data_IF_203601804281
#
_entry.id   IF_203601804281
#
_cell.length_a   1.000
_cell.length_b   1.000
_cell.length_c   1.000
_cell.angle_alpha   90.00
_cell.angle_beta   90.00
_cell.angle_gamma   90.00
#
_symmetry.space_group_name_H-M   'P 1'
#
loop_
_entity.id
_entity.type
_entity.pdbx_description
1 polymer ?
#
# COMPACT_ATOMS: atom_id res chain seq x y z
N UNK A 1 -15.78 -41.22 -7.44
CA UNK A 1 -16.24 -40.98 -5.93
C UNK A 1 -14.87 -41.88 -5.70
N UNK A 2 -13.75 -41.60 -4.60
CA UNK A 2 -13.73 -40.80 -4.27
C UNK A 2 -12.46 -40.16 -4.05
N UNK A 3 -11.94 -38.62 -3.97
CA UNK A 3 -10.91 -37.68 -4.27
C UNK A 3 -9.56 -38.55 -3.69
N UNK A 4 -8.46 -37.79 -4.70
CA UNK A 4 -7.22 -38.02 -4.57
C UNK A 4 -6.69 -37.49 -2.97
N UNK A 5 -6.25 -38.48 -2.18
CA UNK A 5 -5.46 -38.33 -0.99
C UNK A 5 -4.96 -36.66 -1.10
N UNK A 6 -5.00 -35.56 -0.71
CA UNK A 6 -4.07 -34.41 -0.63
C UNK A 6 -4.90 -33.68 1.12
N UNK A 7 -4.09 -33.62 2.12
CA UNK A 7 -4.15 -33.54 3.40
C UNK A 7 -2.44 -33.27 3.75
N UNK A 8 -2.33 -32.18 4.30
CA UNK A 8 -2.77 -30.69 4.15
C UNK A 8 -1.19 -29.73 4.23
N UNK A 9 -1.71 -28.84 3.54
CA UNK A 9 -0.90 -27.41 3.14
C UNK A 9 -0.84 -26.25 4.76
N UNK A 10 0.42 -26.48 5.85
CA UNK A 10 -0.29 -26.30 7.17
C UNK A 10 0.46 -25.00 6.88
N UNK A 11 1.21 -24.16 5.89
CA UNK A 11 1.62 -22.62 5.91
C UNK A 11 1.01 -21.90 4.65
N UNK A 12 -0.03 -21.43 4.36
CA UNK A 12 -0.87 -20.31 4.17
C UNK A 12 -0.82 -19.54 5.32
N UNK A 13 0.30 -18.05 5.70
CA UNK A 13 0.36 -17.58 6.49
C UNK A 13 -1.42 -16.65 6.15
N UNK A 14 -1.61 -16.26 7.44
CA UNK A 14 -2.42 -15.38 7.29
C UNK A 14 -2.47 -13.60 6.65
N UNK A 15 -3.46 -13.29 6.26
CA UNK A 15 -3.48 -12.14 5.18
C UNK A 15 -2.66 -11.21 6.09
N UNK A 16 -1.51 -11.16 6.75
CA UNK A 16 -1.01 -10.39 8.00
C UNK A 16 0.08 -9.54 7.72
N UNK A 17 -0.37 -8.41 6.82
CA UNK A 17 -0.08 -7.07 6.17
C UNK A 17 0.92 -7.08 4.79
N UNK A 18 0.45 -6.16 4.30
CA UNK A 18 1.58 -6.40 2.71
C UNK A 18 3.04 -6.15 2.67
N UNK A 19 3.80 -6.63 2.11
CA UNK A 19 5.05 -6.70 2.20
C UNK A 19 5.40 -5.25 2.09
N UNK A 20 6.71 -4.76 3.13
CA UNK A 20 7.02 -3.57 2.87
C UNK A 20 7.72 -3.11 1.62
N UNK A 21 7.44 -1.96 0.81
CA UNK A 21 7.46 -1.96 -0.51
C UNK A 21 5.66 -1.59 -1.39
N UNK A 22 5.13 -2.26 -0.65
CA UNK A 22 3.70 -2.66 -1.43
C UNK A 22 3.05 -1.03 -1.69
N UNK A 23 2.95 -1.06 -3.08
CA UNK A 23 1.88 0.20 -2.65
C UNK A 23 0.63 -0.02 -2.56
N UNK A 24 -0.36 1.45 -1.33
CA UNK A 24 -1.62 1.11 -1.46
C UNK A 24 -2.14 2.50 -1.70
N UNK A 25 -3.60 2.10 -2.17
CA UNK A 25 -4.16 3.40 -2.41
C UNK A 25 -5.33 3.64 -0.72
N UNK A 26 -4.93 4.90 0.25
CA UNK A 26 -5.79 5.32 1.29
C UNK A 26 -7.08 5.91 0.53
N UNK A 27 -8.09 5.69 0.06
CA UNK A 27 -9.26 5.94 0.10
C UNK A 27 -10.08 7.16 0.90
N UNK A 28 -9.65 7.05 2.65
CA UNK A 28 -10.08 8.12 3.37
C UNK A 28 -9.23 9.12 2.97
N UNK A 29 -7.44 9.26 1.92
CA UNK A 29 -7.50 10.70 1.89
C UNK A 29 -7.49 10.86 0.22
N UNK A 30 -8.51 10.86 -0.19
CA UNK A 30 -8.81 11.12 -1.68
C UNK A 30 -8.02 10.22 -2.26
N UNK A 31 -7.55 8.91 -2.30
CA UNK A 31 -7.51 7.93 -3.26
C UNK A 31 -6.13 8.08 -3.21
N UNK A 32 -5.08 8.85 -1.96
CA UNK A 32 -3.39 9.11 -2.07
C UNK A 32 -3.11 7.59 -1.98
N UNK A 33 -1.92 7.67 -3.20
CA UNK A 33 -0.84 6.54 -3.10
C UNK A 33 0.40 6.91 -1.75
N UNK A 34 0.59 5.49 -1.21
CA UNK A 34 1.84 5.11 -0.37
C UNK A 34 2.17 4.13 -1.01
N UNK A 35 3.86 3.71 -0.19
CA UNK A 35 4.41 2.65 -0.08
C UNK A 35 4.29 2.27 1.24
N UNK A 36 3.61 0.65 1.88
CA UNK A 36 3.57 -0.06 2.85
C UNK A 36 4.93 0.21 3.71
N UNK A 37 5.09 0.96 4.86
CA UNK A 37 6.41 0.98 5.67
C UNK A 37 6.07 -0.20 6.49
N UNK A 38 5.01 -0.76 7.00
CA UNK A 38 4.70 -1.69 8.13
C UNK A 38 3.91 -1.42 8.99
N UNK A 39 3.54 -1.62 9.73
CA UNK A 39 2.54 -1.77 10.86
C UNK A 39 3.02 -0.53 11.98
N UNK A 40 1.88 0.31 12.43
CA UNK A 40 2.25 1.25 13.92
C UNK A 40 1.03 1.32 14.40
N UNK A 41 1.02 0.30 15.50
CA UNK A 41 0.01 0.11 16.16
C UNK A 41 -1.30 -0.94 15.37
N UNK A 42 -2.53 0.15 15.25
CA UNK A 42 -3.79 -0.22 15.02
C UNK A 42 -3.74 0.15 13.33
N UNK A 43 -2.42 1.21 12.93
CA UNK A 43 -2.77 1.66 11.51
C UNK A 43 -1.57 1.22 10.72
N UNK A 44 -1.52 1.81 9.65
CA UNK A 44 -0.33 1.31 8.78
C UNK A 44 0.37 2.41 8.24
N UNK A 45 1.65 2.32 8.95
CA UNK A 45 2.52 3.59 7.77
C UNK A 45 3.02 3.35 6.79
N UNK A 46 2.43 4.33 6.12
CA UNK A 46 2.19 4.44 4.67
C UNK A 46 3.49 6.10 4.12
N UNK A 47 4.29 5.77 2.92
CA UNK A 47 5.10 6.91 2.76
C UNK A 47 4.97 7.12 1.36
N UNK A 48 4.93 8.41 0.94
CA UNK A 48 4.67 8.99 -0.46
C UNK A 48 5.45 8.20 -1.45
N UNK A 49 4.76 7.98 -2.62
CA UNK A 49 5.80 7.89 -3.41
C UNK A 49 6.77 9.01 -4.27
N UNK A 50 8.39 8.56 -4.32
CA UNK A 50 9.35 9.52 -4.37
C UNK A 50 9.83 10.28 -3.01
N UNK A 51 9.11 10.09 -1.71
CA UNK A 51 9.56 10.54 -0.60
C UNK A 51 8.86 11.67 0.16
N UNK A 52 8.75 11.70 1.27
CA UNK A 52 8.22 13.33 1.74
C UNK A 52 7.33 12.41 2.95
N UNK A 53 6.95 12.99 3.73
CA UNK A 53 6.34 12.78 5.19
C UNK A 53 5.05 11.35 5.48
N UNK A 54 6.01 10.52 6.00
CA UNK A 54 5.11 9.44 6.17
C UNK A 54 3.53 9.65 6.84
N UNK A 55 2.28 9.03 7.08
CA UNK A 55 1.08 8.98 7.55
C UNK A 55 0.71 7.59 7.55
N UNK A 56 -0.21 7.29 8.70
CA UNK A 56 -0.77 6.23 9.42
C UNK A 56 -2.07 6.23 8.62
N UNK A 57 -2.36 5.31 8.11
CA UNK A 57 -3.49 4.67 7.45
C UNK A 57 -4.80 3.74 8.35
N UNK A 58 -5.72 3.50 8.05
CA UNK A 58 -6.18 2.75 8.41
C UNK A 58 -6.42 1.29 7.85
N UNK A 59 -6.51 0.08 8.11
CA UNK A 59 -6.27 -0.84 7.51
C UNK A 59 -7.35 -1.73 6.46
N UNK A 60 -8.63 -1.06 7.03
CA UNK A 60 -9.77 -1.16 6.25
C UNK A 60 -9.93 -0.16 5.47
N UNK A 61 -9.49 1.07 5.09
CA UNK A 61 -9.74 2.29 4.39
C UNK A 61 -8.46 2.47 3.14
N UNK A 62 -7.32 1.42 3.04
CA UNK A 62 -6.69 0.82 2.19
C UNK A 62 -6.70 -0.31 1.25
N UNK A 63 -6.09 -0.20 -0.11
CA UNK A 63 -6.34 -1.45 -0.88
C UNK A 63 -5.22 -1.27 -1.57
N UNK A 64 -4.71 -2.40 -2.13
CA UNK A 64 -3.90 -2.53 -3.69
C UNK A 64 -3.65 -1.01 -4.42
N UNK A 65 -2.88 -0.54 -4.91
CA UNK A 65 -2.62 0.43 -5.53
C UNK A 65 -2.92 -0.36 -7.16
N UNK A 66 -3.15 -0.13 -8.45
CA UNK A 66 -3.34 -0.54 -9.36
C UNK A 66 -2.03 0.41 -10.21
N UNK A 67 -1.40 -0.13 -11.67
CA UNK A 67 -0.38 0.11 -11.88
C UNK A 67 -0.72 1.73 -12.30
N UNK A 68 -1.67 1.94 -12.81
CA UNK A 68 -2.17 3.60 -13.30
C UNK A 68 -2.02 4.00 -12.44
N UNK A 69 -3.00 4.16 -10.94
CA UNK A 69 -2.52 4.96 -9.45
C UNK A 69 -1.04 5.26 -9.46
N UNK A 70 -0.40 4.05 -9.37
CA UNK A 70 0.96 4.53 -8.82
C UNK A 70 1.82 5.23 -10.21
N UNK A 71 1.39 5.34 -11.08
CA UNK A 71 2.34 6.09 -12.18
C UNK A 71 1.46 7.50 -12.28
N UNK A 72 0.53 7.91 -11.70
CA UNK A 72 -0.35 9.13 -11.63
C UNK A 72 0.06 9.19 -10.64
N UNK A 73 0.27 8.72 -9.34
CA UNK A 73 1.20 9.74 -8.20
C UNK A 73 2.68 9.93 -8.34
N UNK A 74 3.24 9.15 -8.95
CA UNK A 74 4.68 9.49 -9.12
C UNK A 74 4.41 10.66 -9.91
N UNK A 75 3.67 10.93 -11.17
CA UNK A 75 3.86 12.15 -12.14
C UNK A 75 3.25 12.81 -11.51
N UNK A 76 1.94 13.29 -10.61
CA UNK A 76 1.65 13.88 -9.54
C UNK A 76 2.60 14.66 -8.69
N UNK A 77 3.50 13.63 -7.90
CA UNK A 77 4.52 14.07 -7.53
C UNK A 77 6.15 14.68 -7.74
N UNK A 78 5.55 14.07 -9.00
CA UNK A 78 6.80 15.09 -9.88
C UNK A 78 6.91 16.53 -10.49
N UNK A 79 5.81 16.40 -10.48
CA UNK A 79 5.13 17.67 -10.84
C UNK A 79 4.86 19.06 -10.00
N UNK A 80 4.31 18.57 -8.62
CA UNK A 80 4.49 19.50 -7.65
C UNK A 80 5.88 19.78 -7.05
N UNK A 81 6.41 18.79 -7.44
CA UNK A 81 8.21 19.23 -7.21
C UNK A 81 9.06 20.09 -8.07
N UNK A 82 8.41 20.22 -9.51
CA UNK A 82 8.73 21.05 -10.14
C UNK A 82 8.01 22.73 -10.10
N UNK A 83 7.03 22.60 -9.61
CA UNK A 83 6.33 23.72 -8.76
C UNK A 83 6.99 24.18 -7.77
N UNK A 84 7.73 23.26 -6.71
CA UNK A 84 8.33 23.99 -6.00
C UNK A 84 7.07 23.80 -4.53
N UNK A 85 6.17 22.93 -4.84
CA UNK A 85 4.96 22.45 -3.91
C UNK A 85 5.41 21.67 -2.70
N UNK A 86 6.74 20.52 -3.15
CA UNK A 86 6.93 19.65 -2.34
C UNK A 86 8.30 19.28 -2.43
N UNK A 87 9.40 19.12 -1.42
CA UNK A 87 10.76 18.78 -1.32
C UNK A 87 11.27 17.60 -1.65
#
# INVERSE_FOLDING_TARGET
>A
MYEVHARPNPEEPPPDLPAPGTFLVDTSRGDRVGEFRGAAGPYWSLRPIGGGTEWEAEPRSVRLALPIEQLRARTARANARSRGEVL
#
